data_IF_118945792262
#
_entry.id   IF_118945792262
#
_cell.length_a   1.000
_cell.length_b   1.000
_cell.length_c   1.000
_cell.angle_alpha   90.00
_cell.angle_beta   90.00
_cell.angle_gamma   90.00
#
_symmetry.space_group_name_H-M   'P 1'
#
loop_
_entity.id
_entity.type
_entity.pdbx_description
1 polymer ?
#
# COMPACT_ATOMS: atom_id res chain seq x y z
N UNK A 1 14.64 -27.69 53.62
CA UNK A 1 13.93 -28.47 52.87
C UNK A 1 13.86 -27.92 51.51
N UNK A 2 12.91 -26.52 51.72
CA UNK A 2 12.64 -25.95 50.59
C UNK A 2 14.02 -25.60 49.73
N UNK A 3 15.23 -25.00 50.39
CA UNK A 3 16.05 -24.69 49.53
C UNK A 3 16.82 -25.48 48.64
N UNK A 4 16.95 -27.04 49.15
CA UNK A 4 17.46 -28.31 48.12
C UNK A 4 16.75 -28.32 46.99
N UNK A 5 14.97 -28.26 47.61
CA UNK A 5 14.18 -28.19 46.24
C UNK A 5 14.37 -27.30 45.18
N UNK A 6 14.38 -26.22 45.81
CA UNK A 6 14.74 -25.19 44.78
C UNK A 6 16.37 -25.06 44.26
N UNK A 7 17.35 -25.87 44.53
CA UNK A 7 18.53 -25.96 43.85
C UNK A 7 18.05 -26.63 42.75
N UNK A 8 17.34 -28.07 43.08
CA UNK A 8 17.59 -29.06 41.91
C UNK A 8 16.42 -28.45 41.13
N UNK A 9 15.39 -27.68 41.39
CA UNK A 9 14.84 -27.11 40.07
C UNK A 9 15.92 -26.05 39.31
N UNK A 10 16.64 -25.40 40.22
CA UNK A 10 17.59 -24.47 38.51
C UNK A 10 18.91 -25.37 38.22
N UNK A 11 19.19 -26.82 38.70
CA UNK A 11 20.10 -27.07 37.91
C UNK A 11 19.18 -27.95 37.21
N UNK A 12 17.88 -28.76 37.09
CA UNK A 12 17.05 -29.41 36.04
C UNK A 12 16.88 -28.06 35.05
N UNK A 13 16.56 -26.71 35.29
CA UNK A 13 16.76 -25.39 34.12
C UNK A 13 17.47 -25.55 33.45
N UNK A 14 19.20 -25.57 34.02
CA UNK A 14 19.97 -25.30 33.41
C UNK A 14 20.41 -26.76 32.73
N UNK A 15 20.39 -27.80 32.62
CA UNK A 15 20.53 -28.93 31.95
C UNK A 15 19.41 -28.77 31.04
N UNK A 16 17.95 -28.54 31.24
CA UNK A 16 17.05 -28.52 30.59
C UNK A 16 17.63 -27.41 29.01
N UNK A 17 18.11 -26.53 29.42
CA UNK A 17 18.67 -25.33 28.65
C UNK A 17 19.42 -25.10 27.78
N UNK A 18 20.82 -26.23 28.32
CA UNK A 18 22.04 -26.92 27.90
C UNK A 18 21.65 -28.10 26.74
N UNK A 19 20.97 -28.71 27.41
CA UNK A 19 19.96 -29.84 26.17
C UNK A 19 19.79 -29.23 25.27
N UNK A 20 18.69 -28.35 25.48
CA UNK A 20 18.04 -27.98 24.62
C UNK A 20 18.80 -26.62 23.23
N UNK A 21 19.97 -26.21 23.88
CA UNK A 21 21.12 -25.73 22.71
C UNK A 21 21.81 -26.72 22.25
N UNK A 22 21.93 -27.65 22.85
CA UNK A 22 22.80 -28.85 21.96
C UNK A 22 21.58 -29.94 20.69
N UNK A 23 20.75 -29.68 21.24
CA UNK A 23 19.79 -30.46 20.48
C UNK A 23 19.35 -29.18 19.40
N UNK A 24 19.40 -27.80 19.23
CA UNK A 24 18.86 -27.19 18.23
C UNK A 24 20.07 -26.89 17.52
N UNK A 25 21.34 -26.68 18.23
CA UNK A 25 22.77 -27.26 17.68
C UNK A 25 22.71 -28.21 16.63
N UNK A 26 22.34 -29.22 17.40
CA UNK A 26 22.92 -30.49 16.56
C UNK A 26 21.66 -30.64 15.26
N UNK A 27 20.15 -30.22 15.82
CA UNK A 27 19.37 -30.20 14.28
C UNK A 27 19.47 -29.02 12.98
N UNK A 28 20.17 -28.65 13.64
CA UNK A 28 20.88 -27.24 12.26
C UNK A 28 22.01 -27.93 11.80
N UNK A 29 22.79 -28.37 12.64
CA UNK A 29 24.22 -29.24 11.72
C UNK A 29 23.57 -30.59 11.36
N UNK A 30 22.60 -31.09 11.81
CA UNK A 30 21.42 -32.57 10.38
C UNK A 30 20.97 -31.77 9.81
N UNK A 31 20.25 -30.46 9.51
CA UNK A 31 19.17 -30.11 8.43
C UNK A 31 20.27 -29.52 7.09
N UNK A 32 21.69 -29.20 8.09
CA UNK A 32 22.64 -28.52 6.73
C UNK A 32 23.37 -29.41 6.28
N UNK A 33 23.69 -30.61 6.86
CA UNK A 33 24.11 -31.95 6.15
C UNK A 33 23.69 -32.87 5.49
N UNK A 34 21.88 -32.54 5.65
CA UNK A 34 21.11 -32.99 5.07
C UNK A 34 20.18 -32.19 3.36
N UNK A 35 20.87 -30.83 3.66
CA UNK A 35 20.45 -30.50 2.42
C UNK A 35 22.13 -29.65 2.52
N UNK A 36 23.16 -30.66 1.19
CA UNK A 36 23.99 -29.78 0.31
C UNK A 36 22.75 -29.38 -0.64
N UNK A 37 22.66 -27.64 -0.45
CA UNK A 37 22.27 -27.13 -1.23
C UNK A 37 22.91 -27.49 -2.64
N UNK A 38 22.41 -27.99 -3.56
CA UNK A 38 23.50 -28.04 -4.39
C UNK A 38 22.92 -26.67 -5.73
N UNK A 39 23.56 -26.05 -5.97
CA UNK A 39 23.64 -25.23 -6.70
C UNK A 39 23.02 -25.34 -7.67
N UNK A 40 21.90 -25.54 -8.31
CA UNK A 40 21.39 -25.85 -9.58
C UNK A 40 22.53 -24.87 -10.25
N UNK A 41 23.01 -25.65 -11.55
CA UNK A 41 23.78 -24.36 -12.30
C UNK A 41 23.10 -24.29 -13.66
N UNK A 42 21.90 -23.95 -13.32
CA UNK A 42 20.70 -23.28 -14.35
C UNK A 42 20.38 -22.68 -13.90
N UNK A 43 20.49 -22.16 -12.76
CA UNK A 43 20.15 -21.21 -12.12
C UNK A 43 20.73 -19.92 -12.20
N UNK A 44 20.98 -19.14 -12.91
CA UNK A 44 21.37 -17.97 -12.97
C UNK A 44 21.47 -17.20 -11.57
N UNK A 45 22.30 -17.08 -11.36
CA UNK A 45 22.41 -15.69 -9.96
C UNK A 45 21.47 -14.32 -10.39
N UNK A 46 21.16 -13.60 -9.40
CA UNK A 46 20.17 -12.62 -9.29
C UNK A 46 21.32 -11.51 -9.55
N UNK A 47 22.78 -11.72 -9.79
CA UNK A 47 23.99 -10.55 -10.20
C UNK A 47 23.86 -10.82 -11.92
N UNK A 48 24.01 -12.09 -12.55
CA UNK A 48 23.46 -12.70 -13.95
C UNK A 48 22.28 -12.11 -14.42
N UNK A 49 21.42 -12.16 -13.77
CA UNK A 49 20.38 -11.74 -14.10
C UNK A 49 19.73 -10.67 -14.19
N UNK A 50 20.66 -9.33 -13.42
CA UNK A 50 20.32 -7.88 -13.76
C UNK A 50 21.43 -7.60 -15.17
N UNK A 51 22.67 -8.04 -15.20
CA UNK A 51 23.10 -7.45 -16.31
C UNK A 51 23.09 -8.08 -17.34
N UNK A 52 21.96 -8.78 -17.64
CA UNK A 52 21.86 -9.22 -18.90
C UNK A 52 21.18 -8.49 -19.61
N UNK A 53 22.13 -7.56 -20.54
CA UNK A 53 21.32 -6.05 -21.19
C UNK A 53 20.16 -6.80 -22.12
N UNK A 54 20.49 -8.34 -22.86
CA UNK A 54 19.58 -8.58 -23.83
C UNK A 54 18.12 -8.95 -23.65
N UNK A 55 17.75 -9.18 -22.63
CA UNK A 55 16.42 -8.90 -22.46
C UNK A 55 15.70 -8.27 -21.65
N UNK A 56 14.96 -7.57 -22.09
CA UNK A 56 13.70 -6.69 -21.12
C UNK A 56 12.77 -7.27 -19.99
N UNK A 57 13.35 -8.13 -19.44
CA UNK A 57 12.30 -9.28 -18.85
C UNK A 57 12.25 -8.82 -17.41
N UNK A 58 10.27 -8.96 -17.07
CA UNK A 58 9.98 -8.15 -15.53
C UNK A 58 11.41 -8.84 -14.90
N UNK A 59 11.72 -9.94 -15.04
CA UNK A 59 12.64 -10.50 -14.00
C UNK A 59 13.89 -9.59 -13.56
N UNK A 60 14.66 -9.35 -14.62
CA UNK A 60 15.89 -8.38 -14.64
C UNK A 60 15.35 -7.09 -13.93
N UNK A 61 14.48 -6.37 -13.96
CA UNK A 61 13.84 -5.37 -13.24
C UNK A 61 13.61 -5.94 -12.14
N UNK A 62 13.01 -6.51 -11.52
CA UNK A 62 12.44 -7.06 -10.27
C UNK A 62 14.03 -7.67 -9.32
N UNK A 63 14.94 -8.34 -10.00
CA UNK A 63 16.21 -8.83 -9.60
C UNK A 63 17.09 -7.35 -9.12
N UNK A 64 17.34 -6.71 -9.88
CA UNK A 64 17.88 -5.18 -9.88
C UNK A 64 17.13 -4.53 -8.46
N UNK A 65 15.83 -4.53 -8.28
CA UNK A 65 15.43 -3.83 -7.21
C UNK A 65 15.56 -4.65 -5.95
N UNK A 66 15.63 -5.81 -5.64
CA UNK A 66 15.83 -6.85 -4.37
C UNK A 66 17.26 -6.71 -4.21
N UNK A 67 18.49 -6.98 -5.26
CA UNK A 67 19.53 -7.05 -5.06
C UNK A 67 20.04 -5.15 -4.27
N UNK A 68 20.00 -4.21 -5.23
CA UNK A 68 20.08 -2.81 -4.94
C UNK A 68 19.52 -2.96 -3.19
N UNK A 69 18.56 -3.48 -2.32
CA UNK A 69 18.19 -3.45 -1.37
C UNK A 69 19.46 -3.88 -0.56
N UNK A 70 20.01 -5.20 -0.88
CA UNK A 70 21.32 -5.71 -0.37
C UNK A 70 22.44 -4.51 -0.03
N UNK A 71 22.84 -2.91 -0.81
CA UNK A 71 23.38 -1.66 -0.75
C UNK A 71 25.04 -2.44 -1.11
N UNK A 72 24.89 -3.19 -2.04
CA UNK A 72 25.92 -3.94 -2.90
C UNK A 72 26.54 -2.50 -3.57
N UNK A 73 28.13 -2.31 -3.63
CA UNK A 73 28.49 -1.01 -3.99
C UNK A 73 28.50 -1.56 -5.81
N UNK A 74 28.60 -2.77 -6.15
CA UNK A 74 29.01 -3.06 -7.61
C UNK A 74 28.13 -2.87 -8.24
N UNK A 75 26.64 -2.99 -7.48
CA UNK A 75 25.28 -2.50 -8.30
C UNK A 75 25.28 -1.29 -8.81
N UNK A 76 25.68 -0.01 -7.49
CA UNK A 76 25.61 1.58 -8.10
C UNK A 76 26.89 1.57 -9.12
N UNK A 77 27.78 1.08 -9.17
CA UNK A 77 28.90 1.11 -10.01
C UNK A 77 28.43 0.98 -10.93
N UNK A 78 27.66 -0.12 -11.38
CA UNK A 78 26.84 -0.88 -12.55
C UNK A 78 26.16 0.67 -13.38
N UNK A 79 25.48 0.70 -11.96
CA UNK A 79 24.02 1.89 -12.55
C UNK A 79 24.71 2.60 -13.34
N UNK A 80 26.16 3.78 -12.38
CA UNK A 80 26.19 4.95 -13.08
C UNK A 80 26.83 4.62 -14.45
N UNK A 81 27.55 2.98 -14.68
CA UNK A 81 28.50 2.88 -15.92
C UNK A 81 27.74 2.48 -17.25
N UNK A 82 26.06 2.00 -17.05
CA UNK A 82 25.35 1.58 -17.69
C UNK A 82 24.43 2.21 -17.98
N UNK A 83 23.61 3.27 -17.13
CA UNK A 83 22.10 3.41 -17.34
C UNK A 83 21.58 4.09 -18.68
N UNK A 84 23.20 5.04 -19.44
CA UNK A 84 22.68 5.77 -20.73
C UNK A 84 22.43 4.33 -22.15
N UNK A 85 23.13 3.46 -21.62
CA UNK A 85 23.16 2.35 -22.65
C UNK A 85 22.18 0.80 -22.02
N UNK A 86 21.37 1.52 -21.74
CA UNK A 86 20.05 0.62 -20.86
C UNK A 86 18.72 0.91 -21.41
N UNK A 87 17.80 0.06 -21.57
CA UNK A 87 16.30 0.06 -22.05
C UNK A 87 15.41 1.06 -20.83
N UNK A 88 14.67 1.94 -21.61
CA UNK A 88 13.53 3.13 -20.57
C UNK A 88 13.38 2.61 -19.29
N UNK A 89 12.94 1.01 -18.94
CA UNK A 89 12.35 0.32 -18.31
C UNK A 89 13.05 0.05 -17.02
N UNK A 90 14.46 -0.17 -17.49
CA UNK A 90 15.82 -0.74 -16.86
C UNK A 90 15.88 0.69 -16.33
N UNK A 91 16.20 1.39 -17.06
CA UNK A 91 16.55 2.62 -16.49
C UNK A 91 15.76 3.45 -15.31
N UNK A 92 14.36 3.08 -15.54
CA UNK A 92 13.51 3.69 -14.75
C UNK A 92 13.69 2.88 -13.21
N UNK A 93 14.06 1.40 -13.10
CA UNK A 93 14.14 0.59 -12.41
C UNK A 93 15.62 1.13 -11.62
N UNK A 94 16.80 1.09 -12.56
CA UNK A 94 18.06 1.95 -11.84
C UNK A 94 17.89 3.13 -10.93
N UNK A 95 17.32 4.09 -11.67
CA UNK A 95 16.99 5.13 -10.76
C UNK A 95 16.38 4.82 -9.26
N UNK A 96 15.17 4.07 -9.69
CA UNK A 96 14.60 3.53 -7.61
C UNK A 96 15.64 2.75 -6.95
N UNK A 97 16.61 1.57 -7.91
CA UNK A 97 17.93 1.35 -7.24
C UNK A 97 18.61 2.06 -6.77
N UNK A 98 18.85 3.01 -7.07
CA UNK A 98 19.97 3.97 -6.68
C UNK A 98 19.17 5.00 -5.33
N UNK A 99 18.11 4.72 -5.43
CA UNK A 99 17.23 5.36 -4.45
C UNK A 99 17.59 4.40 -2.99
N UNK A 100 18.32 3.72 -2.87
CA UNK A 100 18.95 2.36 -1.32
C UNK A 100 19.79 2.69 -0.96
N UNK A 101 20.99 3.87 -1.87
CA UNK A 101 21.94 4.43 -1.40
C UNK A 101 22.42 5.83 -1.09
N UNK A 102 22.98 6.17 0.41
CA UNK A 102 22.48 7.35 0.68
C UNK A 102 24.43 8.27 0.80
N UNK A 103 24.85 7.71 0.09
CA UNK A 103 25.69 8.88 -1.02
C UNK A 103 25.72 9.86 -1.67
N UNK A 104 26.11 11.03 -1.57
CA UNK A 104 26.59 12.05 -2.34
C UNK A 104 26.46 11.59 -3.62
N UNK A 105 27.11 10.82 -3.92
CA UNK A 105 27.03 10.80 -5.56
C UNK A 105 25.62 10.08 -5.85
N UNK A 106 25.54 8.98 -5.35
CA UNK A 106 23.65 8.30 -5.70
C UNK A 106 22.84 9.93 -5.60
N UNK A 107 22.62 10.42 -4.59
CA UNK A 107 21.81 11.66 -4.49
C UNK A 107 21.96 12.56 -5.50
N UNK A 108 23.18 13.20 -6.01
CA UNK A 108 23.53 13.79 -7.15
C UNK A 108 23.22 13.00 -8.47
N UNK A 109 23.39 11.82 -8.38
CA UNK A 109 22.87 11.45 -9.87
C UNK A 109 20.86 11.54 -9.75
N UNK A 110 20.63 11.69 -8.78
CA UNK A 110 19.04 11.27 -8.58
C UNK A 110 18.69 13.00 -8.83
N UNK A 111 19.30 13.50 -8.58
CA UNK A 111 18.44 15.71 -8.22
C UNK A 111 19.20 16.03 -9.83
N UNK A 112 20.40 15.31 -10.62
CA UNK A 112 20.57 15.35 -11.96
C UNK A 112 19.48 15.39 -12.83
N UNK A 113 19.12 14.19 -12.65
CA UNK A 113 17.98 13.34 -13.60
C UNK A 113 16.74 13.97 -13.62
N UNK A 114 16.38 14.92 -12.15
CA UNK A 114 15.03 15.39 -11.55
C UNK A 114 15.13 16.73 -12.44
N UNK A 115 16.17 17.20 -12.72
CA UNK A 115 16.54 18.77 -12.59
C UNK A 115 17.16 19.07 -14.52
N UNK A 116 17.65 17.88 -15.21
CA UNK A 116 17.83 18.36 -16.66
C UNK A 116 16.55 18.27 -16.92
N UNK A 117 15.57 17.45 -16.79
CA UNK A 117 13.91 17.36 -17.42
C UNK A 117 14.46 16.78 -18.83
N UNK A 118 15.50 16.38 -19.39
CA UNK A 118 15.44 15.15 -20.79
C UNK A 118 14.12 14.26 -20.95
N UNK A 119 13.72 13.54 -19.74
CA UNK A 119 12.72 12.86 -19.76
C UNK A 119 11.79 13.05 -18.46
N UNK A 120 10.76 13.03 -18.73
CA UNK A 120 9.82 13.31 -17.26
C UNK A 120 9.46 11.91 -16.36
N UNK A 121 9.27 11.01 -17.28
CA UNK A 121 9.32 9.96 -16.65
C UNK A 121 10.47 9.50 -15.82
N UNK A 122 11.84 9.55 -16.15
CA UNK A 122 12.93 9.64 -15.56
C UNK A 122 12.91 10.68 -14.06
N UNK A 123 12.47 11.89 -14.50
CA UNK A 123 12.16 12.81 -13.26
C UNK A 123 11.30 12.81 -11.82
N UNK A 124 10.41 11.60 -12.35
CA UNK A 124 9.83 10.87 -11.70
C UNK A 124 9.99 9.75 -10.92
N UNK A 125 10.98 8.78 -11.82
CA UNK A 125 11.18 7.48 -11.01
C UNK A 125 12.83 8.44 -9.79
N UNK A 126 13.40 9.14 -10.88
CA UNK A 126 14.58 9.68 -9.70
C UNK A 126 13.86 10.14 -8.80
N UNK A 127 12.94 11.35 -8.54
CA UNK A 127 12.03 11.80 -7.54
C UNK A 127 11.49 10.73 -6.52
N UNK A 128 11.07 9.33 -7.04
CA UNK A 128 10.56 8.54 -6.31
C UNK A 128 11.88 7.90 -5.77
N UNK A 129 13.19 7.65 -6.40
CA UNK A 129 14.73 6.86 -5.61
C UNK A 129 15.15 7.85 -4.48
N UNK A 130 14.76 9.09 -4.80
CA UNK A 130 15.02 10.24 -3.47
C UNK A 130 14.14 9.85 -2.47
N UNK A 131 12.45 9.38 -2.39
CA UNK A 131 12.23 9.93 -1.72
C UNK A 131 12.34 8.23 -0.82
N UNK A 132 13.34 7.89 -1.15
CA UNK A 132 13.25 6.12 -0.71
C UNK A 132 13.62 5.68 1.21
N UNK A 133 14.16 6.79 1.67
CA UNK A 133 14.98 6.79 2.99
C UNK A 133 14.46 8.24 3.71
N UNK A 134 14.72 8.46 4.75
CA UNK A 134 14.52 9.59 5.57
C UNK A 134 16.11 10.21 5.59
N UNK A 135 16.59 11.34 5.52
CA UNK A 135 17.84 11.93 5.25
C UNK A 135 17.76 13.46 4.79
N UNK A 136 18.96 14.12 5.73
CA UNK A 136 18.83 15.43 5.59
C UNK A 136 19.74 15.81 3.90
N UNK A 137 20.63 15.38 3.60
CA UNK A 137 21.13 15.58 2.46
C UNK A 137 19.77 15.66 0.96
N UNK A 138 19.28 14.79 1.25
CA UNK A 138 18.12 14.57 0.57
C UNK A 138 17.35 15.48 0.49
N UNK A 139 16.59 15.98 1.72
CA UNK A 139 15.95 17.31 1.69
C UNK A 139 16.45 18.10 1.58
N UNK A 140 17.49 18.70 1.73
CA UNK A 140 18.21 19.88 1.53
C UNK A 140 18.46 20.03 -0.34
N UNK A 141 18.70 19.02 -1.26
CA UNK A 141 18.71 19.01 -2.24
C UNK A 141 17.46 18.49 -3.60
N UNK A 142 16.10 18.00 -3.01
CA UNK A 142 15.10 18.07 -3.35
C UNK A 142 14.35 19.97 -2.80
N UNK A 143 14.97 20.35 -1.98
CA UNK A 143 13.87 22.38 -1.85
C UNK A 143 15.12 23.41 -2.95
N UNK A 144 16.37 22.62 -3.25
CA UNK A 144 16.88 23.18 -4.45
C UNK A 144 16.35 23.12 -5.96
N UNK A 145 15.59 22.15 -6.02
CA UNK A 145 14.45 21.96 -7.29
C UNK A 145 14.11 23.33 -7.72
N UNK A 146 13.67 23.63 -9.03
CA UNK A 146 13.36 24.44 -9.86
C UNK A 146 11.65 23.71 -10.20
N UNK A 147 10.87 24.17 -9.68
CA UNK A 147 9.13 23.93 -9.93
C UNK A 147 8.69 24.44 -10.92
N UNK A 148 8.71 25.63 -11.39
CA UNK A 148 8.85 26.29 -12.26
C UNK A 148 7.64 25.77 -13.60
N UNK A 149 7.03 25.37 -13.99
CA UNK A 149 6.36 25.05 -15.28
C UNK A 149 6.49 23.50 -15.06
N UNK A 150 6.00 22.77 -13.86
CA UNK A 150 6.16 21.64 -14.04
C UNK A 150 4.62 20.98 -14.01
N UNK A 151 4.59 20.14 -14.02
CA UNK A 151 3.19 18.69 -14.37
C UNK A 151 2.50 18.92 -12.85
N UNK A 152 1.29 18.87 -12.59
CA UNK A 152 0.92 18.82 -11.37
C UNK A 152 1.01 17.11 -11.02
N UNK A 153 1.55 16.12 -11.45
CA UNK A 153 1.78 14.56 -11.56
C UNK A 153 2.96 14.89 -10.60
N UNK A 154 3.96 15.47 -11.31
CA UNK A 154 5.42 15.74 -10.58
C UNK A 154 5.12 16.42 -9.36
N UNK A 155 4.46 17.84 -9.13
CA UNK A 155 4.27 18.27 -7.79
C UNK A 155 3.82 17.43 -6.32
N UNK A 156 2.78 16.71 -7.11
CA UNK A 156 2.45 15.69 -6.35
C UNK A 156 3.15 14.52 -5.67
N UNK A 157 4.04 13.89 -6.56
CA UNK A 157 5.42 12.66 -6.48
C UNK A 157 6.49 14.06 -5.28
N UNK A 158 6.86 15.67 -5.59
CA UNK A 158 7.44 15.80 -5.39
C UNK A 158 7.30 16.61 -4.02
N UNK A 159 6.35 16.56 -3.73
CA UNK A 159 5.57 16.94 -2.19
C UNK A 159 5.64 15.38 -1.33
N UNK A 160 5.27 14.71 -1.94
CA UNK A 160 5.25 13.05 -1.42
C UNK A 160 6.66 12.59 -1.11
N UNK A 161 7.75 13.14 -1.86
CA UNK A 161 9.32 13.34 -2.01
C UNK A 161 10.10 13.57 -0.39
N UNK A 162 9.73 14.90 -0.40
CA UNK A 162 9.70 15.98 0.61
C UNK A 162 9.16 15.13 1.64
N UNK A 163 7.87 14.41 2.09
CA UNK A 163 7.35 14.47 2.69
C UNK A 163 8.03 12.51 3.53
N UNK A 164 8.52 11.76 3.02
CA UNK A 164 8.56 10.92 2.82
C UNK A 164 10.56 10.78 3.51
N UNK A 165 10.94 11.72 3.19
CA UNK A 165 12.65 12.13 2.99
C UNK A 165 13.20 12.94 4.48
N UNK A 166 12.09 13.77 4.94
CA UNK A 166 12.05 14.50 6.60
C UNK A 166 12.03 13.25 7.42
N UNK A 167 12.61 13.38 8.87
CA UNK A 167 12.13 12.93 10.07
C UNK A 167 11.07 12.99 10.86
N UNK A 168 11.06 14.80 11.17
CA UNK A 168 10.33 15.28 12.07
C UNK A 168 8.88 15.33 11.10
N UNK A 169 8.03 14.81 11.92
CA UNK A 169 6.62 14.81 11.81
C UNK A 169 6.41 16.70 11.27
N UNK A 170 6.80 17.77 12.30
CA UNK A 170 6.50 18.80 12.42
C UNK A 170 6.40 19.35 10.87
N UNK A 171 7.91 18.86 10.16
CA UNK A 171 8.54 19.33 8.98
C UNK A 171 7.35 18.97 8.29
N UNK A 172 6.85 17.98 7.89
CA UNK A 172 5.66 17.11 6.88
C UNK A 172 5.10 17.67 6.98
N UNK A 173 4.48 18.80 7.97
CA UNK A 173 2.97 18.72 7.74
C UNK A 173 2.74 19.38 6.37
N UNK A 174 3.96 20.85 5.82
CA UNK A 174 3.57 22.01 5.21
C UNK A 174 3.13 20.89 3.79
N UNK A 175 3.74 19.70 3.46
CA UNK A 175 3.79 18.99 2.50
C UNK A 175 2.35 18.28 2.10
N UNK A 176 2.20 17.74 3.19
CA UNK A 176 0.62 16.95 3.41
C UNK A 176 -0.38 18.60 3.50
N UNK A 177 -0.17 19.40 3.74
CA UNK A 177 -1.50 20.25 3.93
C UNK A 177 -1.43 21.00 2.03
N UNK A 178 -0.17 20.85 1.33
CA UNK A 178 -0.69 21.38 0.01
C UNK A 178 -1.24 20.67 -0.27
N UNK A 179 -0.93 18.84 -0.35
CA UNK A 179 -1.63 17.63 -1.02
C UNK A 179 -3.19 17.71 -0.45
N UNK A 180 -3.54 18.19 0.33
CA UNK A 180 -5.26 17.82 1.38
C UNK A 180 -5.51 19.26 -0.19
N UNK A 181 -4.58 20.48 0.59
CA UNK A 181 -5.30 21.49 -0.09
C UNK A 181 -5.72 21.83 -1.86
N UNK A 182 -4.62 20.61 -2.79
CA UNK A 182 -4.69 20.73 -3.53
C UNK A 182 -5.58 19.52 -4.09
N UNK A 183 -6.13 18.71 -3.16
CA UNK A 183 -6.84 17.63 -3.55
C UNK A 183 -8.09 18.17 -3.64
N UNK A 184 -8.56 19.18 -2.55
CA UNK A 184 -10.08 19.80 -2.40
C UNK A 184 -10.31 20.73 -4.06
N UNK A 185 -9.34 21.23 -4.43
CA UNK A 185 -9.05 21.97 -5.63
C UNK A 185 -9.88 21.23 -7.01
N UNK A 186 -9.44 20.32 -7.21
CA UNK A 186 -9.03 19.26 -8.34
C UNK A 186 -10.21 18.24 -8.30
N UNK A 187 -11.08 18.32 -9.72
CA UNK A 187 -11.81 17.25 -10.12
C UNK A 187 -10.85 15.86 -10.59
N UNK A 188 -12.29 14.69 -10.22
CA UNK A 188 -11.55 13.51 -10.74
C UNK A 188 -10.43 13.18 -11.71
N UNK A 189 -9.93 12.92 -11.83
CA UNK A 189 -8.15 12.91 -12.63
C UNK A 189 -6.96 11.44 -11.92
N UNK A 190 -6.27 11.34 -12.60
CA UNK A 190 -5.36 10.41 -12.19
C UNK A 190 -5.15 11.17 -11.05
N UNK A 191 -4.35 12.39 -11.11
CA UNK A 191 -3.74 13.20 -9.81
C UNK A 191 -4.27 12.75 -8.71
N UNK A 192 -5.90 13.12 -8.64
CA UNK A 192 -6.27 12.84 -7.93
C UNK A 192 -6.26 11.46 -6.92
N UNK A 193 -6.25 10.54 -7.69
CA UNK A 193 -6.07 9.31 -7.62
C UNK A 193 -4.53 8.98 -6.84
N UNK A 194 -3.63 9.89 -7.83
CA UNK A 194 -2.45 9.39 -7.03
C UNK A 194 -2.05 10.32 -5.73
N UNK A 195 -2.93 11.52 -5.01
CA UNK A 195 -2.65 11.93 -4.04
C UNK A 195 -3.59 11.54 -2.88
N UNK A 196 -5.18 10.35 -3.49
CA UNK A 196 -5.36 9.77 -2.17
C UNK A 196 -4.53 8.41 -2.03
N UNK A 197 -4.15 7.57 -3.02
CA UNK A 197 -3.78 6.42 -3.07
C UNK A 197 -1.86 6.96 -1.77
N UNK A 198 -1.73 8.16 -1.90
CA UNK A 198 -0.46 8.42 -1.34
C UNK A 198 -0.57 8.41 -0.16
N UNK A 199 -1.38 9.49 0.41
CA UNK A 199 -2.32 10.20 1.54
C UNK A 199 -2.42 8.75 2.54
N UNK A 200 -3.10 7.78 1.91
CA UNK A 200 -3.82 6.62 2.29
C UNK A 200 -2.90 5.58 2.82
N UNK A 201 -1.37 5.97 1.76
CA UNK A 201 -0.07 4.71 2.31
C UNK A 201 0.60 4.93 3.22
N UNK A 202 1.16 6.47 3.01
CA UNK A 202 1.73 6.72 3.77
C UNK A 202 1.30 7.69 5.14
N UNK A 203 0.10 8.07 4.99
CA UNK A 203 -0.45 9.29 6.27
C UNK A 203 -1.61 8.73 6.37
N UNK A 204 -2.21 7.29 6.76
CA UNK A 204 -3.16 6.78 6.86
C UNK A 204 -4.37 7.16 8.26
N UNK A 205 -3.97 7.94 9.36
CA UNK A 205 -4.07 8.49 10.04
C UNK A 205 -4.68 9.99 10.60
N UNK A 206 -3.98 10.70 9.16
CA UNK A 206 -3.81 12.40 9.28
C UNK A 206 -5.02 13.15 8.93
N UNK A 207 -5.68 13.37 10.23
CA UNK A 207 -7.60 14.28 10.18
C UNK A 207 -7.23 14.95 9.01
N UNK A 208 -6.30 15.81 8.42
CA UNK A 208 -6.95 16.76 7.25
C UNK A 208 -7.21 15.54 6.16
N UNK A 209 -6.12 14.69 5.96
CA UNK A 209 -6.82 13.91 4.93
C UNK A 209 -8.32 13.22 5.05
N UNK A 210 -8.88 12.82 6.09
CA UNK A 210 -9.68 12.74 6.39
C UNK A 210 -11.03 13.46 6.19
N UNK A 211 -10.52 14.58 6.49
CA UNK A 211 -11.38 16.27 5.91
C UNK A 211 -11.83 16.10 4.36
N UNK A 212 -10.28 16.05 3.28
CA UNK A 212 -10.81 15.61 2.41
C UNK A 212 -11.40 14.95 1.68
N UNK A 213 -11.22 13.63 2.37
CA UNK A 213 -12.28 12.08 2.21
C UNK A 213 -13.49 12.20 2.32
N UNK A 214 -14.03 13.24 3.44
CA UNK A 214 -15.52 13.19 3.34
C UNK A 214 -15.76 14.26 2.14
N UNK A 215 -14.92 15.46 2.13
CA UNK A 215 -15.41 16.08 0.68
C UNK A 215 -15.44 15.14 -0.82
N UNK A 216 -14.53 14.71 -0.75
CA UNK A 216 -14.71 13.58 -2.17
C UNK A 216 -15.76 12.77 -2.25
N UNK A 217 -16.37 12.15 -0.91
CA UNK A 217 -17.03 10.81 -0.87
C UNK A 217 -18.64 11.33 -1.79
N UNK A 218 -18.84 12.80 -1.28
CA UNK A 218 -20.07 13.12 -2.04
C UNK A 218 -19.63 13.97 -3.44
N UNK A 219 -18.21 14.21 -3.70
CA UNK A 219 -17.91 14.73 -5.00
C UNK A 219 -17.38 14.43 -5.94
N UNK A 220 -16.99 13.02 -5.92
CA UNK A 220 -16.30 12.51 -6.46
C UNK A 220 -17.40 11.00 -7.30
N UNK A 221 -17.13 10.34 -8.68
CA UNK A 221 -17.43 9.90 -9.22
C UNK A 221 -16.55 8.27 -9.55
N UNK A 222 -14.89 8.74 -9.09
CA UNK A 222 -13.78 7.87 -9.67
C UNK A 222 -14.35 6.74 -8.67
N UNK A 223 -13.88 5.41 -8.75
CA UNK A 223 -14.53 4.20 -8.06
C UNK A 223 -13.34 4.11 -6.63
N UNK A 224 -12.01 4.12 -7.50
CA UNK A 224 -10.97 4.12 -6.93
C UNK A 224 -10.69 5.36 -5.89
N UNK A 225 -11.46 6.48 -6.10
CA UNK A 225 -11.31 7.53 -4.79
C UNK A 225 -12.01 6.87 -3.59
N UNK A 226 -13.80 6.58 -4.23
CA UNK A 226 -14.60 6.15 -3.51
C UNK A 226 -14.00 5.03 -2.43
N UNK A 227 -13.65 4.26 -3.12
CA UNK A 227 -13.54 3.02 -2.30
C UNK A 227 -11.94 3.14 -1.43
N UNK A 228 -11.67 4.09 -1.35
CA UNK A 228 -10.37 4.85 -0.71
C UNK A 228 -11.14 5.58 0.64
N UNK A 229 -11.80 6.41 0.38
CA UNK A 229 -12.37 7.52 0.95
C UNK A 229 -13.28 6.61 1.94
N UNK A 230 -14.32 5.89 1.85
CA UNK A 230 -14.99 4.90 2.70
C UNK A 230 -14.23 3.29 3.35
N UNK A 231 -13.24 3.29 2.65
CA UNK A 231 -11.99 2.28 3.63
C UNK A 231 -11.62 3.03 4.69
N UNK A 232 -10.95 4.27 4.48
CA UNK A 232 -10.51 5.56 5.59
C UNK A 232 -11.32 5.82 6.97
N UNK A 233 -12.70 6.21 6.09
CA UNK A 233 -13.61 6.68 6.86
C UNK A 233 -14.61 5.89 7.56
N UNK A 234 -14.54 4.42 6.78
CA UNK A 234 -15.26 3.38 8.34
C UNK A 234 -14.19 3.02 9.35
N UNK A 235 -13.16 3.38 9.18
CA UNK A 235 -11.72 3.09 10.30
C UNK A 235 -11.80 3.95 10.84
N UNK A 236 -11.25 5.15 10.74
CA UNK A 236 -10.83 6.31 11.45
C UNK A 236 -11.83 7.82 11.89
N UNK A 237 -13.47 7.75 11.46
CA UNK A 237 -14.23 8.23 11.51
C UNK A 237 -15.90 7.56 11.07
N UNK A 238 -15.96 6.44 11.68
CA UNK A 238 -16.56 5.54 11.77
C UNK A 238 -18.04 6.04 12.92
N UNK A 239 -17.83 6.88 13.33
CA UNK A 239 -19.61 7.76 13.91
C UNK A 239 -19.53 8.11 12.91
N UNK A 240 -18.83 9.50 12.09
CA UNK A 240 -19.14 10.82 11.09
C UNK A 240 -20.11 8.82 10.05
N UNK A 241 -19.32 8.27 9.94
CA UNK A 241 -19.86 6.88 8.55
C UNK A 241 -20.89 6.59 9.20
N UNK A 242 -21.26 6.08 9.97
CA UNK A 242 -23.05 5.61 10.94
C UNK A 242 -24.30 6.39 10.38
N UNK A 243 -23.88 7.73 10.54
CA UNK A 243 -25.32 8.53 10.20
C UNK A 243 -24.79 8.83 8.42
N UNK A 244 -24.36 8.56 8.25
CA UNK A 244 -24.47 8.80 6.40
C UNK A 244 -24.99 8.29 5.53
N UNK A 245 -25.82 7.04 6.14
CA UNK A 245 -27.03 6.13 4.70
C UNK A 245 -27.71 7.00 4.04
N UNK A 246 -28.06 7.67 4.96
CA UNK A 246 -29.38 8.67 4.08
C UNK A 246 -29.38 9.82 3.02
N UNK A 247 -28.04 10.12 2.94
CA UNK A 247 -27.24 10.56 2.32
C UNK A 247 -26.19 10.47 1.47
N UNK A 248 -26.18 9.05 1.80
CA UNK A 248 -25.40 8.30 0.48
C UNK A 248 -26.87 7.86 -0.09
N UNK A 249 -27.96 7.40 -0.05
CA UNK A 249 -28.78 6.83 -0.48
C UNK A 249 -28.88 8.37 -1.61
N UNK A 250 -29.68 9.41 -1.07
CA UNK A 250 -29.85 10.32 -1.83
C UNK A 250 -28.76 10.79 -2.72
N UNK A 251 -27.36 10.25 -2.65
CA UNK A 251 -26.20 10.86 -3.56
C UNK A 251 -26.69 10.21 -5.32
N UNK A 252 -27.78 9.11 -5.22
CA UNK A 252 -27.92 7.91 -6.78
C UNK A 252 -26.43 7.50 -7.38
N UNK A 253 -25.25 7.69 -6.19
CA UNK A 253 -23.62 7.64 -6.86
C UNK A 253 -24.12 5.47 -6.59
N UNK A 254 -23.90 4.88 -7.81
CA UNK A 254 -23.72 3.64 -7.16
C UNK A 254 -22.52 2.86 -6.87
N UNK A 255 -21.59 3.34 -7.74
CA UNK A 255 -20.10 3.30 -6.86
C UNK A 255 -20.18 3.98 -5.63
N UNK A 256 -20.42 4.92 -5.05
CA UNK A 256 -20.43 5.47 -3.35
C UNK A 256 -21.06 4.49 -2.99
N UNK A 257 -22.56 4.04 -3.37
CA UNK A 257 -23.57 3.05 -2.60
C UNK A 257 -22.95 1.85 -2.42
N UNK A 258 -22.55 1.11 -3.46
CA UNK A 258 -21.86 -0.28 -3.59
C UNK A 258 -20.65 -0.06 -2.63
N UNK A 259 -19.75 0.46 -2.13
CA UNK A 259 -18.56 0.52 -1.69
C UNK A 259 -18.64 0.51 0.04
N UNK A 260 -19.57 1.70 0.50
CA UNK A 260 -20.76 2.01 0.93
C UNK A 260 -20.70 0.62 2.13
N UNK A 261 -22.11 0.16 1.47
CA UNK A 261 -22.05 -1.20 1.77
C UNK A 261 -21.39 -2.26 2.01
N UNK A 262 -20.62 -2.47 0.75
CA UNK A 262 -18.86 -3.72 1.12
C UNK A 262 -18.55 -3.20 2.30
N UNK A 263 -18.03 -2.15 2.88
CA UNK A 263 -17.76 -1.80 4.12
C UNK A 263 -18.94 -1.71 5.47
N UNK A 264 -19.93 -1.83 5.13
CA UNK A 264 -20.71 -1.56 6.19
C UNK A 264 -20.62 -2.35 7.44
N UNK A 265 -20.16 -3.38 7.39
CA UNK A 265 -19.92 -4.58 8.52
C UNK A 265 -18.70 -4.34 9.10
N UNK A 266 -18.10 -3.26 8.87
CA UNK A 266 -16.83 -2.59 9.98
C UNK A 266 -17.23 -1.59 11.30
N UNK A 267 -17.89 -0.84 10.79
CA UNK A 267 -19.28 0.06 11.20
C UNK A 267 -20.63 0.69 11.42
N UNK A 268 -21.17 -0.97 11.20
CA UNK A 268 -22.78 -1.04 11.20
C UNK A 268 -23.33 0.41 11.02
N UNK A 269 -23.63 1.06 10.15
CA UNK A 269 -24.28 2.12 10.28
C UNK A 269 -26.02 2.00 10.24
N UNK A 270 -26.83 2.90 10.79
CA UNK A 270 -27.83 3.15 10.87
C UNK A 270 -28.93 3.04 9.59
N UNK A 271 -29.95 2.08 9.93
CA UNK A 271 -30.92 2.13 8.69
C UNK A 271 -29.79 1.33 7.00
N UNK A 272 -29.08 0.22 7.66
CA UNK A 272 -28.45 0.01 6.87
C UNK A 272 -28.88 -1.17 5.76
N UNK A 273 -30.23 -1.70 6.08
CA UNK A 273 -30.83 -2.56 5.35
C UNK A 273 -32.04 -2.09 4.67
N UNK A 274 -32.30 -0.92 4.42
CA UNK A 274 -33.10 0.20 4.09
C UNK A 274 -31.89 0.66 2.86
N UNK A 275 -31.11 0.36 2.99
CA UNK A 275 -29.61 1.08 1.86
C UNK A 275 -29.46 0.03 1.04
N UNK A 276 -29.31 -1.63 1.72
CA UNK A 276 -29.13 -3.01 1.04
C UNK A 276 -30.53 -3.14 -0.30
N UNK A 277 -31.56 -2.74 0.12
CA UNK A 277 -33.01 -2.63 -0.27
C UNK A 277 -32.71 -2.27 -1.37
N UNK A 278 -33.01 -0.67 -0.98
CA UNK A 278 -32.35 0.27 -2.33
C UNK A 278 -31.68 0.32 -3.42
N UNK A 279 -30.33 -0.13 -3.11
CA UNK A 279 -29.38 -1.01 -4.17
C UNK A 279 -30.14 -2.51 -4.98
N UNK A 280 -30.79 -3.07 -4.16
CA UNK A 280 -31.10 -3.88 -5.13
C UNK A 280 -31.89 -4.08 -5.85
N UNK A 281 -33.30 -2.75 -5.47
CA UNK A 281 -34.10 -2.72 -6.48
C UNK A 281 -33.60 -1.39 -7.84
N UNK A 282 -32.44 -0.89 -7.50
CA UNK A 282 -32.55 -0.01 -8.11
C UNK A 282 -31.16 -0.34 -9.61
N UNK A 283 -30.14 -0.95 -8.84
CA UNK A 283 -29.02 -1.39 -9.04
C UNK A 283 -28.56 -2.71 -10.08
N UNK A 284 -28.87 -3.78 -8.28
CA UNK A 284 -28.76 -5.17 -8.70
C UNK A 284 -29.26 -6.03 -7.37
N UNK A 285 -29.79 -6.38 -7.41
CA UNK A 285 -30.40 -7.49 -6.16
C UNK A 285 -29.27 -8.31 -6.39
N UNK A 286 -28.91 -9.04 -7.28
CA UNK A 286 -27.46 -10.11 -6.78
C UNK A 286 -26.10 -9.67 -6.48
N UNK A 287 -25.56 -8.25 -6.28
CA UNK A 287 -24.68 -7.92 -6.19
C UNK A 287 -25.75 -7.30 -4.67
N UNK A 288 -26.13 -6.70 -4.58
CA UNK A 288 -26.82 -6.43 -2.95
C UNK A 288 -27.04 -7.49 -2.30
N UNK A 289 -27.09 -8.60 -2.02
CA UNK A 289 -27.59 -10.13 -1.84
C UNK A 289 -26.31 -10.44 -1.07
N UNK A 290 -25.29 -10.47 -2.06
CA UNK A 290 -23.54 -11.23 -1.82
C UNK A 290 -23.62 -10.33 -1.16
N UNK A 291 -23.28 -8.81 -1.10
CA UNK A 291 -22.48 -8.07 -0.10
C UNK A 291 -23.46 -7.89 1.42
N UNK A 292 -25.00 -7.74 1.25
CA UNK A 292 -25.55 -8.25 2.56
C UNK A 292 -25.04 -9.22 3.16
N UNK A 293 -25.04 -10.85 2.84
CA UNK A 293 -24.52 -11.78 2.83
C UNK A 293 -23.50 -11.84 3.49
N UNK A 294 -22.01 -11.78 3.69
CA UNK A 294 -21.13 -10.38 4.13
C UNK A 294 -21.17 -10.14 5.72
N UNK A 295 -22.59 -9.27 5.63
CA UNK A 295 -22.40 -8.66 6.50
C UNK A 295 -23.57 -9.44 7.80
N UNK A 296 -24.76 -9.84 7.34
CA UNK A 296 -25.66 -10.67 8.29
C UNK A 296 -26.58 -11.80 6.97
N UNK A 297 -26.64 -13.12 6.83
CA UNK A 297 -27.16 -13.78 6.25
C UNK A 297 -28.20 -13.79 6.25
N UNK A 298 -29.28 -13.90 7.75
CA UNK A 298 -30.58 -13.98 7.54
C UNK A 298 -30.96 -12.20 7.08
N UNK A 299 -30.66 -11.35 7.21
CA UNK A 299 -31.06 -10.12 6.61
C UNK A 299 -31.14 -10.22 4.87
N UNK A 300 -30.12 -10.87 4.44
CA UNK A 300 -29.59 -10.96 2.90
C UNK A 300 -30.92 -11.90 2.51
N UNK A 301 -31.07 -12.90 3.10
CA UNK A 301 -32.14 -13.73 2.82
C UNK A 301 -33.81 -12.88 2.98
N UNK A 302 -33.80 -12.44 3.76
CA UNK A 302 -34.76 -11.10 4.04
C UNK A 302 -34.94 -10.52 2.35
N UNK A 303 -33.69 -9.95 2.18
CA UNK A 303 -33.82 -9.05 1.30
C UNK A 303 -33.91 -9.74 0.22
N UNK A 304 -33.45 -10.63 -0.09
CA UNK A 304 -33.65 -11.86 -1.17
C UNK A 304 -35.03 -12.42 -1.73
N UNK A 305 -35.96 -12.48 -0.47
CA UNK A 305 -37.27 -12.58 -0.86
C UNK A 305 -37.87 -11.13 -0.94
N UNK A 306 -37.90 -10.56 -0.48
CA UNK A 306 -38.61 -9.30 -0.40
C UNK A 306 -38.57 -8.27 -1.79
N UNK A 307 -37.08 -8.57 -2.75
CA UNK A 307 -37.06 -8.53 -3.97
C UNK A 307 -37.70 -9.20 -4.82
N UNK A 308 -37.70 -10.21 -4.65
CA UNK A 308 -38.39 -11.48 -5.46
C UNK A 308 -37.37 -12.18 -6.24
N UNK A 309 -36.24 -12.24 -5.54
CA UNK A 309 -34.78 -12.79 -5.64
C UNK A 309 -34.95 -14.30 -6.40
N UNK A 310 -34.56 -15.19 -7.59
CA UNK A 310 -34.61 -16.58 -8.10
C UNK A 310 -34.43 -17.35 -6.58
N UNK A 311 -35.10 -18.22 -6.05
CA UNK A 311 -34.51 -19.11 -4.64
C UNK A 311 -33.97 -19.98 -4.80
N UNK A 312 -33.12 -20.82 -5.88
CA UNK A 312 -31.91 -21.60 -6.46
C UNK A 312 -31.10 -20.76 -6.42
N UNK A 313 -30.87 -19.51 -7.37
CA UNK A 313 -29.38 -18.56 -6.71
C UNK A 313 -29.38 -17.83 -5.49
N UNK A 314 -30.51 -17.62 -4.55
CA UNK A 314 -30.55 -17.51 -3.51
C UNK A 314 -29.92 -18.44 -2.63
N UNK A 315 -29.88 -19.45 -2.62
CA UNK A 315 -29.54 -20.22 -2.08
C UNK A 315 -28.27 -20.96 -1.97
N UNK A 316 -27.79 -20.96 -3.44
CA UNK A 316 -26.15 -20.51 -3.79
C UNK A 316 -25.08 -19.52 -2.95
N UNK A 317 -26.06 -18.50 -3.30
CA UNK A 317 -24.85 -17.26 -2.43
C UNK A 317 -25.11 -17.64 -1.04
N UNK A 318 -26.21 -17.85 -0.48
CA UNK A 318 -26.22 -18.39 1.06
C UNK A 318 -25.56 -19.67 1.50
N UNK A 319 -24.98 -20.31 0.50
CA UNK A 319 -24.09 -21.62 0.84
C UNK A 319 -22.96 -21.48 1.86
N UNK A 320 -22.42 -20.48 2.22
CA UNK A 320 -21.33 -20.45 3.48
C UNK A 320 -21.90 -19.66 4.12
N UNK A 321 -21.75 -20.29 5.52
CA UNK A 321 -22.55 -19.84 6.82
C UNK A 321 -21.40 -18.33 7.40
N UNK A 322 -21.52 -17.29 7.45
CA UNK A 322 -20.30 -16.15 7.54
C UNK A 322 -21.29 -15.59 9.49
N UNK A 323 -19.80 -15.31 9.79
CA UNK A 323 -20.74 -14.65 11.50
C UNK A 323 -21.42 -13.29 10.84
N UNK A 324 -21.96 -12.66 12.06
CA UNK A 324 -23.28 -11.77 12.04
C UNK A 324 -22.49 -10.53 11.98
N UNK A 325 -22.27 -9.46 11.83
CA UNK A 325 -21.18 -8.08 12.38
C UNK A 325 -22.53 -7.06 12.58
N UNK A 326 -23.65 -7.28 11.80
CA UNK A 326 -24.54 -5.90 12.06
C UNK A 326 -25.62 -6.71 12.34
N UNK A 327 -26.98 -6.15 13.18
CA UNK A 327 -28.05 -6.50 13.31
C UNK A 327 -28.80 -5.56 12.85
#
# INVERSE_FOLDING_TARGET
MKNKLLLLLSILLVVSGVFGLYWVKKSVEIQNKSTQRSFDPLLQSESEIFKNIESENSERVSSLLRESKKKKPSIKEWIFKEFENEHAVVQEAMLLALGNYTDKESINFLIRKVSERENESHSLYALKGLSAHEDVLRVLSLQKILLKNRSLKFLIHYHFALFKTKSYFADKKKDLYWLVEKGESISDSEELRLMVMGLSEYVPNFEKFHDLLKTLLYKSRDEVVLNRAVIHLSVYDSGWMKVQTKKIIASENRALLKEFLARSGAFCPLNIWDAYKFYAETYSAQEAIKIAATVNMKKAESIGIEVGYDALKLAEILKVKRSTLCY
#
